data_IF_861100099231
#
_entry.id   IF_861100099231
#
_cell.length_a   1.000
_cell.length_b   1.000
_cell.length_c   1.000
_cell.angle_alpha   90.00
_cell.angle_beta   90.00
_cell.angle_gamma   90.00
#
_symmetry.space_group_name_H-M   'P 1'
#
loop_
_entity.id
_entity.type
_entity.pdbx_description
1 polymer ?
#
# COMPACT_ATOMS: atom_id res chain seq x y z
N UNK A 1 1.23 9.89 26.94
CA UNK A 1 2.71 9.58 26.07
C UNK A 1 2.88 8.13 25.17
N UNK A 2 2.46 8.30 23.98
CA UNK A 2 3.13 7.58 23.18
C UNK A 2 4.49 6.77 23.21
N UNK A 3 4.90 6.13 23.08
CA UNK A 3 6.50 5.50 22.97
C UNK A 3 6.66 5.67 21.49
N UNK A 4 8.16 6.33 21.65
CA UNK A 4 8.54 6.20 20.24
C UNK A 4 8.97 5.18 20.12
N UNK A 5 8.45 4.44 19.13
CA UNK A 5 9.21 3.04 18.74
C UNK A 5 9.59 3.66 17.15
N UNK A 6 11.25 3.09 17.19
CA UNK A 6 12.01 3.63 16.21
C UNK A 6 10.82 3.47 14.80
N UNK A 7 10.57 4.20 14.31
CA UNK A 7 9.89 4.51 12.99
C UNK A 7 10.50 3.11 11.82
N UNK A 8 10.02 2.43 11.15
CA UNK A 8 10.52 1.06 10.30
C UNK A 8 10.77 1.86 9.18
N UNK A 9 10.52 1.24 8.03
CA UNK A 9 10.77 1.70 6.61
C UNK A 9 9.01 2.32 6.12
N UNK A 10 9.88 3.41 5.31
CA UNK A 10 8.69 4.35 4.79
C UNK A 10 8.47 3.53 3.64
N UNK A 11 7.08 3.70 3.57
CA UNK A 11 6.19 3.21 2.71
C UNK A 11 5.33 4.38 1.75
N UNK A 12 5.49 4.65 0.01
CA UNK A 12 4.43 5.30 -0.51
C UNK A 12 3.46 4.58 -1.37
N UNK A 13 2.06 5.04 -0.96
CA UNK A 13 0.80 4.29 -1.66
C UNK A 13 0.31 5.75 -2.15
N UNK A 14 0.50 5.12 -3.55
CA UNK A 14 -0.42 5.62 -4.73
C UNK A 14 -1.41 5.49 -4.68
N UNK A 15 -2.57 6.23 -4.76
CA UNK A 15 -4.11 5.78 -4.45
C UNK A 15 -4.76 6.42 -5.94
N UNK A 16 -5.20 5.81 -6.69
CA UNK A 16 -5.83 6.01 -7.94
C UNK A 16 -6.94 6.67 -7.92
N UNK A 17 -7.17 7.51 -7.96
CA UNK A 17 -8.69 8.75 -7.63
C UNK A 17 -10.10 7.84 -8.77
N UNK A 18 -9.28 7.51 -9.67
CA UNK A 18 -10.53 6.56 -10.64
C UNK A 18 -11.50 5.27 -9.67
N UNK A 19 -10.22 4.47 -8.82
CA UNK A 19 -11.23 3.82 -7.98
C UNK A 19 -11.07 3.42 -6.97
N UNK A 20 -10.58 4.39 -6.14
CA UNK A 20 -10.53 5.05 -4.18
C UNK A 20 -9.89 6.56 -4.18
N UNK A 21 -9.94 6.93 -2.83
CA UNK A 21 -9.26 7.78 -2.55
C UNK A 21 -8.80 8.09 -0.74
N UNK A 22 -8.10 9.22 -0.35
CA UNK A 22 -7.35 8.80 0.88
C UNK A 22 -8.39 9.14 1.91
N UNK A 23 -9.58 9.65 1.53
CA UNK A 23 -10.48 9.72 2.73
C UNK A 23 -11.43 8.47 2.95
N UNK A 24 -11.48 7.78 1.65
CA UNK A 24 -11.88 6.64 1.65
C UNK A 24 -10.80 5.58 2.38
N UNK A 25 -10.11 5.40 2.40
CA UNK A 25 -8.73 4.92 3.21
C UNK A 25 -8.83 5.23 4.90
N UNK A 26 -8.75 6.51 4.92
CA UNK A 26 -8.77 7.07 6.03
C UNK A 26 -9.93 6.96 6.89
N UNK A 27 -11.73 6.82 6.26
CA UNK A 27 -12.75 6.15 7.00
C UNK A 27 -12.42 4.84 7.46
N UNK A 28 -12.31 3.92 6.57
CA UNK A 28 -12.06 2.63 6.69
C UNK A 28 -11.17 2.37 7.66
N UNK A 29 -10.09 2.99 7.92
CA UNK A 29 -8.72 3.32 8.80
C UNK A 29 -8.13 1.86 8.50
N UNK A 30 -7.63 1.49 7.32
CA UNK A 30 -7.15 0.95 6.43
C UNK A 30 -5.93 1.89 5.31
N UNK A 31 -5.10 0.46 4.92
CA UNK A 31 -4.30 1.14 3.76
C UNK A 31 -4.39 0.23 3.30
N UNK A 32 -5.01 0.49 1.75
CA UNK A 32 -5.54 -0.45 0.52
C UNK A 32 -4.81 -0.36 -0.64
N UNK A 33 -4.76 -1.30 -1.06
CA UNK A 33 -4.53 -1.86 -2.82
C UNK A 33 -5.33 -2.64 -3.23
N UNK A 34 -5.73 -2.67 -5.04
CA UNK A 34 -6.12 -3.74 -4.84
C UNK A 34 -6.90 -3.66 -6.31
N UNK A 35 -7.39 -5.00 -6.92
CA UNK A 35 -8.20 -5.06 -7.85
C UNK A 35 -9.10 -6.33 -7.16
N UNK A 36 -10.42 -6.39 -7.23
CA UNK A 36 -11.28 -6.81 -6.42
C UNK A 36 -11.38 -8.23 -7.27
N UNK A 37 -11.67 -8.08 -8.24
CA UNK A 37 -11.66 -9.77 -8.68
C UNK A 37 -10.73 -10.30 -8.73
N UNK A 38 -9.30 -10.18 -7.91
CA UNK A 38 -8.85 -10.90 -7.48
C UNK A 38 -9.65 -11.99 -6.10
N UNK A 39 -10.41 -11.50 -5.83
CA UNK A 39 -10.91 -11.72 -4.99
C UNK A 39 -9.99 -11.75 -2.96
N UNK A 40 -10.24 -12.39 -2.04
CA UNK A 40 -9.54 -12.88 -0.74
C UNK A 40 -7.96 -13.17 -1.09
N UNK A 41 -7.11 -12.83 -0.44
CA UNK A 41 -5.72 -13.34 -0.81
C UNK A 41 -5.25 -13.43 0.60
N UNK A 42 -6.20 -14.08 1.30
CA UNK A 42 -5.95 -14.90 2.86
C UNK A 42 -5.07 -15.72 2.95
N UNK A 43 -5.11 -16.76 2.31
CA UNK A 43 -4.45 -18.30 1.73
C UNK A 43 -3.17 -17.41 1.61
N UNK A 44 -2.73 -16.28 1.04
CA UNK A 44 -1.00 -16.17 1.17
C UNK A 44 -0.84 -15.36 2.34
N UNK A 45 -1.27 -14.99 3.45
CA UNK A 45 -1.03 -14.34 4.78
C UNK A 45 -0.50 -15.79 5.21
N UNK A 46 -1.43 -16.82 5.15
CA UNK A 46 -0.84 -18.17 6.21
C UNK A 46 0.11 -18.82 5.33
N UNK A 47 1.68 -18.26 6.23
CA UNK A 47 2.77 -18.85 5.77
C UNK A 47 3.65 -17.46 5.45
N UNK A 48 3.38 -16.49 4.98
CA UNK A 48 4.11 -15.30 4.75
C UNK A 48 5.40 -15.35 4.81
N UNK A 49 5.83 -15.34 6.44
CA UNK A 49 7.00 -15.15 7.01
C UNK A 49 7.68 -16.34 6.47
N UNK A 50 7.26 -17.56 6.55
CA UNK A 50 8.12 -18.66 6.44
C UNK A 50 8.28 -19.26 4.51
N UNK A 51 7.45 -18.75 3.90
CA UNK A 51 7.08 -18.72 2.36
C UNK A 51 7.27 -17.68 1.58
N UNK A 52 6.32 -17.07 1.51
CA UNK A 52 6.58 -15.76 0.61
C UNK A 52 7.62 -14.47 0.94
N UNK A 53 7.62 -14.42 1.55
CA UNK A 53 8.45 -12.90 2.16
C UNK A 53 10.23 -13.06 1.47
N UNK A 54 10.63 -14.37 1.25
CA UNK A 54 11.75 -14.82 0.78
C UNK A 54 11.41 -15.40 -0.89
N UNK A 55 10.40 -15.63 -0.89
CA UNK A 55 9.94 -16.48 -2.53
C UNK A 55 8.90 -15.16 -2.87
N UNK A 56 9.12 -14.34 -3.83
CA UNK A 56 8.37 -13.00 -4.21
C UNK A 56 8.04 -13.50 -5.74
N UNK A 57 9.13 -14.21 -6.53
CA UNK A 57 8.87 -14.65 -7.88
C UNK A 57 7.50 -15.41 -7.82
N UNK A 58 7.23 -16.62 -7.06
CA UNK A 58 6.61 -17.31 -7.15
C UNK A 58 4.90 -16.84 -6.83
N UNK A 59 4.74 -15.74 -5.40
CA UNK A 59 3.86 -14.72 -5.26
C UNK A 59 3.32 -14.34 -5.82
N UNK A 60 4.15 -13.94 -7.12
CA UNK A 60 4.29 -12.86 -8.14
C UNK A 60 3.32 -13.74 -9.23
N UNK A 61 3.89 -14.64 -9.51
CA UNK A 61 3.16 -16.13 -10.15
C UNK A 61 2.13 -16.32 -9.83
N UNK A 62 1.83 -16.73 -8.93
CA UNK A 62 0.08 -17.03 -8.72
C UNK A 62 -0.55 -15.55 -8.21
N UNK A 63 -0.16 -14.39 -7.98
CA UNK A 63 -1.49 -12.92 -8.24
C UNK A 63 -1.62 -12.90 -9.78
N UNK A 64 -0.80 -13.36 -10.54
CA UNK A 64 -0.54 -12.99 -12.19
C UNK A 64 -1.40 -14.08 -12.84
N UNK A 65 -1.55 -14.99 -12.00
CA UNK A 65 -2.43 -16.46 -12.62
C UNK A 65 -3.94 -16.36 -12.33
N UNK A 66 -4.34 -15.34 -10.72
CA UNK A 66 -5.49 -15.21 -10.44
C UNK A 66 -6.26 -14.49 -11.19
N UNK A 67 -5.03 -13.40 -11.75
CA UNK A 67 -5.35 -12.26 -12.38
C UNK A 67 -5.61 -12.35 -13.87
N UNK A 68 -5.19 -13.67 -14.40
CA UNK A 68 -5.07 -13.85 -15.95
C UNK A 68 -6.56 -15.06 -16.01
N UNK A 69 -6.99 -15.06 -14.86
CA UNK A 69 -8.24 -15.89 -14.50
C UNK A 69 -9.52 -14.99 -14.67
N UNK A 70 -9.45 -13.85 -14.14
CA UNK A 70 -10.47 -12.80 -13.61
C UNK A 70 -10.86 -11.68 -14.70
N UNK A 71 -9.28 -11.10 -15.30
CA UNK A 71 -9.41 -10.07 -15.59
C UNK A 71 -8.71 -10.26 -17.54
N UNK A 72 -8.22 -11.58 -17.52
CA UNK A 72 -7.90 -11.80 -18.90
C UNK A 72 -6.26 -11.52 -18.78
N UNK A 73 -6.29 -12.50 -20.00
CA UNK A 73 -4.62 -13.04 -20.03
C UNK A 73 -3.77 -11.40 -20.36
N UNK A 74 -4.38 -11.04 -21.20
CA UNK A 74 -4.30 -9.76 -21.71
C UNK A 74 -3.33 -8.44 -20.75
N UNK A 75 -4.32 -8.60 -19.88
CA UNK A 75 -4.22 -7.65 -18.43
C UNK A 75 -3.02 -7.79 -17.30
N UNK A 76 -1.96 -8.56 -17.73
CA UNK A 76 -1.02 -9.44 -16.58
C UNK A 76 0.10 -9.45 -17.27
N UNK A 77 0.02 -9.26 -18.72
CA UNK A 77 0.82 -9.68 -19.81
C UNK A 77 2.48 -8.99 -19.52
N UNK A 78 3.42 -9.28 -18.89
CA UNK A 78 4.71 -8.58 -18.66
C UNK A 78 5.45 -7.59 -20.06
N UNK A 79 4.76 -8.65 -21.65
CA UNK A 79 5.53 -7.89 -22.26
C UNK A 79 4.31 -7.11 -23.10
N UNK A 80 3.60 -6.73 -22.71
CA UNK A 80 2.79 -5.83 -23.16
C UNK A 80 3.18 -4.06 -23.22
N UNK A 81 3.15 -4.14 -24.34
CA UNK A 81 3.66 -2.45 -24.44
C UNK A 81 2.86 -1.37 -24.09
N UNK A 82 3.73 -0.44 -23.65
CA UNK A 82 3.00 0.85 -23.15
C UNK A 82 1.67 1.53 -23.42
N UNK A 83 1.39 1.45 -24.31
CA UNK A 83 0.26 1.65 -25.59
C UNK A 83 -1.61 1.70 -25.38
N UNK A 84 -1.44 0.26 -24.88
CA UNK A 84 -2.72 0.02 -24.44
C UNK A 84 -3.17 0.36 -23.15
N UNK A 85 -4.34 1.81 -23.84
CA UNK A 85 -5.02 2.86 -22.98
C UNK A 85 -5.88 1.31 -21.98
N UNK A 86 -6.03 1.27 -20.75
CA UNK A 86 -6.93 0.51 -19.83
C UNK A 86 -6.35 -0.48 -18.97
N UNK A 87 -5.38 -0.98 -17.97
CA UNK A 87 -5.81 -1.36 -17.32
C UNK A 87 -4.43 -2.81 -17.33
N UNK A 88 -3.19 -2.76 -18.36
CA UNK A 88 -2.61 -3.45 -18.07
C UNK A 88 -1.38 -3.24 -16.90
N UNK A 89 -1.85 -3.41 -15.53
CA UNK A 89 -1.39 -3.59 -14.09
C UNK A 89 -0.27 -4.20 -13.79
N UNK A 90 0.85 -4.53 -14.63
CA UNK A 90 1.93 -5.59 -14.85
C UNK A 90 2.56 -5.24 -13.15
N UNK A 91 2.46 -4.02 -12.53
CA UNK A 91 3.20 -3.75 -10.96
C UNK A 91 2.21 -4.59 -9.91
N UNK A 92 0.87 -5.09 -10.30
CA UNK A 92 -0.46 -5.30 -9.56
C UNK A 92 0.22 -6.70 -8.80
N UNK A 93 0.43 -7.17 -9.34
CA UNK A 93 1.53 -8.29 -8.44
C UNK A 93 2.67 -8.29 -7.31
N UNK A 94 3.46 -7.21 -7.48
CA UNK A 94 4.43 -7.05 -6.77
C UNK A 94 3.52 -5.44 -5.74
N UNK A 95 2.54 -5.02 -6.29
CA UNK A 95 1.94 -4.05 -5.41
C UNK A 95 1.08 -5.02 -4.27
N UNK A 96 1.27 -6.00 -4.63
CA UNK A 96 0.02 -7.19 -3.28
C UNK A 96 1.17 -7.44 -2.73
N UNK A 97 2.33 -7.99 -3.04
CA UNK A 97 3.43 -8.53 -2.67
C UNK A 97 4.17 -7.50 -1.25
N UNK A 98 4.23 -6.16 -1.71
CA UNK A 98 4.27 -4.98 -1.17
C UNK A 98 3.43 -4.90 0.34
N UNK A 99 2.27 -4.95 -0.81
CA UNK A 99 0.89 -4.65 0.73
C UNK A 99 0.97 -5.45 1.88
N UNK A 100 0.84 -6.93 1.72
CA UNK A 100 1.51 -7.85 2.56
C UNK A 100 3.16 -8.18 3.10
N UNK A 101 3.67 -7.23 2.90
CA UNK A 101 5.29 -7.29 2.96
C UNK A 101 5.49 -6.06 4.36
N UNK A 102 4.38 -5.15 4.44
CA UNK A 102 4.46 -4.02 5.36
C UNK A 102 4.45 -4.55 6.28
N UNK A 103 5.66 -4.04 8.02
CA UNK A 103 5.33 -4.16 8.87
C UNK A 103 4.74 -3.76 9.71
N UNK A 104 4.57 -4.08 11.47
CA UNK A 104 4.83 -2.95 12.14
C UNK A 104 5.69 -1.90 12.70
N UNK A 105 5.42 -0.78 13.01
CA UNK A 105 5.94 0.48 13.24
C UNK A 105 6.65 0.87 11.72
N UNK A 106 6.68 0.40 10.38
CA UNK A 106 6.95 0.89 9.48
C UNK A 106 5.69 2.22 9.17
N UNK A 107 5.80 3.30 8.54
CA UNK A 107 5.39 4.43 8.04
C UNK A 107 5.02 4.47 6.53
N UNK A 108 3.69 4.82 6.19
CA UNK A 108 3.11 4.86 5.21
C UNK A 108 2.33 6.66 4.75
N UNK A 109 2.66 6.85 3.68
CA UNK A 109 3.03 7.75 3.20
C UNK A 109 1.83 7.73 1.85
N UNK A 110 0.34 8.48 2.23
CA UNK A 110 -0.66 8.69 1.36
C UNK A 110 -0.08 9.85 -0.24
N UNK A 111 -0.58 9.37 -1.33
CA UNK A 111 -0.87 10.17 -2.12
C UNK A 111 -1.74 10.12 -3.01
N UNK A 112 -2.30 11.33 -3.49
CA UNK A 112 -3.18 11.15 -4.35
C UNK A 112 -2.83 11.94 -5.44
N UNK A 113 -2.18 11.31 -7.28
CA UNK A 113 -1.84 12.04 -7.95
C UNK A 113 0.12 12.58 -7.42
N UNK A 114 0.19 13.74 -7.51
CA UNK A 114 1.54 14.69 -7.39
C UNK A 114 1.19 14.90 -5.81
N UNK A 115 0.13 14.57 -5.16
CA UNK A 115 -0.58 15.71 -3.71
C UNK A 115 -0.26 14.39 -2.51
N UNK A 116 0.56 14.71 -1.99
CA UNK A 116 0.84 13.56 -0.22
C UNK A 116 -0.44 14.25 0.11
N UNK A 117 -1.19 13.42 0.87
CA UNK A 117 -2.55 13.21 1.39
C UNK A 117 -2.62 13.35 2.57
N UNK A 118 -1.36 12.55 3.51
CA UNK A 118 -1.39 12.00 4.77
C UNK A 118 0.08 10.72 5.60
N UNK A 119 -0.21 10.84 6.02
CA UNK A 119 0.98 9.64 6.61
C UNK A 119 0.28 8.96 7.64
N UNK A 120 0.44 7.45 8.34
CA UNK A 120 -0.10 6.58 9.44
C UNK A 120 1.41 5.56 9.84
N UNK A 121 1.19 5.26 10.91
CA UNK A 121 2.36 3.90 11.27
C UNK A 121 1.45 3.24 11.06
N UNK A 122 2.19 1.93 10.83
CA UNK A 122 1.10 0.44 11.03
C UNK A 122 1.48 -0.30 12.29
N UNK A 123 0.60 -0.69 12.78
CA UNK A 123 0.34 -1.18 13.85
C UNK A 123 0.40 -3.02 14.30
N UNK A 124 0.37 -3.57 13.14
CA UNK A 124 0.69 -4.83 12.91
C UNK A 124 0.94 -5.25 11.19
N UNK A 125 1.59 -6.43 11.53
CA UNK A 125 2.36 -6.98 9.97
C UNK A 125 0.85 -6.79 9.09
N UNK A 126 1.65 -6.74 7.64
CA UNK A 126 0.48 -7.00 6.61
C UNK A 126 -0.33 -7.82 6.16
N UNK A 127 0.52 -9.03 6.43
CA UNK A 127 -0.58 -10.32 6.40
C UNK A 127 -0.70 -10.95 7.56
N UNK A 128 -0.72 -10.09 8.80
CA UNK A 128 -1.75 -10.69 10.16
C UNK A 128 -2.76 -9.75 10.41
N UNK A 129 -2.71 -8.79 9.74
CA UNK A 129 -3.73 -7.64 10.09
C UNK A 129 -4.75 -7.35 8.66
N UNK A 130 -4.79 -8.27 7.23
CA UNK A 130 -4.94 -8.54 6.00
C UNK A 130 -6.64 -8.48 6.50
N UNK A 131 -7.36 -8.22 5.39
CA UNK A 131 -8.95 -8.05 5.23
C UNK A 131 -9.11 -8.21 3.69
N UNK A 132 -10.11 -9.00 3.17
CA UNK A 132 -10.69 -8.95 1.99
C UNK A 132 -11.59 -7.69 2.27
N UNK A 133 -12.36 -6.85 1.78
CA UNK A 133 -13.52 -5.53 2.14
C UNK A 133 -13.90 -5.53 0.47
N UNK A 134 -13.85 -7.12 -0.51
CA UNK A 134 -14.81 -6.75 -1.30
C UNK A 134 -16.35 -6.72 -1.59
N UNK A 135 -16.72 -7.33 -0.58
CA UNK A 135 -17.99 -7.93 -0.47
C UNK A 135 -18.88 -6.19 0.06
N UNK A 136 -18.13 -5.30 0.21
CA UNK A 136 -18.53 -4.06 0.33
C UNK A 136 -18.71 -3.36 0.00
N UNK A 137 -18.23 -3.51 -1.70
CA UNK A 137 -18.00 -2.75 -3.22
C UNK A 137 -16.98 -1.90 -3.32
N UNK A 138 -15.93 -2.22 -2.03
CA UNK A 138 -14.65 -1.33 -2.48
C UNK A 138 -13.71 -1.90 -3.56
N UNK A 139 -13.38 -0.83 -4.43
CA UNK A 139 -12.23 -1.35 -5.34
C UNK A 139 -10.95 -1.73 -5.20
N UNK A 140 -10.61 -0.74 -4.05
CA UNK A 140 -9.34 -1.14 -3.26
C UNK A 140 -9.65 -2.36 -1.98
N UNK A 141 -10.20 -3.48 -2.66
CA UNK A 141 -10.11 -4.87 -1.53
C UNK A 141 -9.51 -5.13 -1.03
N UNK A 142 -8.39 -5.40 -1.19
CA UNK A 142 -7.31 -5.89 -0.88
C UNK A 142 -6.90 -4.98 0.60
N UNK A 143 -6.92 -5.71 1.89
CA UNK A 143 -6.63 -4.17 3.02
C UNK A 143 -5.45 -4.54 4.15
N UNK A 144 -4.78 -3.94 4.71
CA UNK A 144 -4.13 -4.18 6.07
C UNK A 144 -4.61 -3.06 7.00
N UNK A 145 -3.73 -3.62 8.31
CA UNK A 145 -3.96 -2.58 8.99
C UNK A 145 -5.06 -2.05 9.84
N UNK A 146 -6.06 -2.78 9.32
CA UNK A 146 -7.43 -2.61 9.83
C UNK A 146 -7.44 -1.40 11.44
N UNK A 147 -6.83 -0.71 11.60
CA UNK A 147 -7.21 0.07 12.58
C UNK A 147 -6.31 1.28 12.20
N UNK A 148 -5.21 1.43 11.09
CA UNK A 148 -4.28 2.57 11.36
C UNK A 148 -5.26 4.10 11.35
N UNK A 149 -4.71 4.75 12.41
CA UNK A 149 -4.66 6.27 12.36
C UNK A 149 -3.82 7.01 11.19
N UNK A 150 -4.66 7.16 10.49
CA UNK A 150 -4.48 8.68 9.22
C UNK A 150 -3.93 9.83 9.49
N UNK A 151 -3.42 10.48 9.44
CA UNK A 151 -3.06 11.65 9.89
C UNK A 151 -2.95 12.36 8.62
N UNK A 152 -3.25 13.78 8.43
CA UNK A 152 -3.86 14.72 7.26
C UNK A 152 -2.41 15.26 6.91
N UNK A 153 -1.91 15.44 6.40
CA UNK A 153 -0.24 16.38 5.45
C UNK A 153 -0.66 17.67 5.80
N UNK A 154 -0.20 18.07 7.01
CA UNK A 154 -0.29 19.28 6.87
C UNK A 154 1.15 20.58 6.69
N UNK A 155 1.14 21.21 6.14
CA UNK A 155 2.63 22.07 5.54
C UNK A 155 2.62 23.18 6.51
N UNK A 156 2.30 23.27 7.31
CA UNK A 156 2.23 23.85 8.46
C UNK A 156 2.99 23.23 9.64
N UNK A 157 2.83 21.95 9.80
CA UNK A 157 3.05 20.99 10.67
C UNK A 157 4.01 20.81 10.70
N UNK A 158 4.09 19.94 8.91
CA UNK A 158 5.56 18.97 8.45
C UNK A 158 6.17 19.80 7.48
N UNK A 159 5.93 21.03 7.58
CA UNK A 159 6.97 21.74 6.23
C UNK A 159 6.35 20.87 4.95
N UNK A 160 7.20 21.43 3.72
CA UNK A 160 6.67 20.86 2.42
C UNK A 160 6.78 19.21 2.39
N UNK A 161 6.19 18.41 1.73
CA UNK A 161 5.85 17.32 1.84
C UNK A 161 7.23 16.69 0.87
N UNK A 162 8.11 15.68 1.67
CA UNK A 162 9.21 15.48 0.31
C UNK A 162 8.35 14.69 -1.08
N UNK A 163 9.37 15.12 -1.81
CA UNK A 163 8.93 15.10 -3.02
C UNK A 163 8.44 13.78 -3.53
N UNK A 164 7.84 12.96 -4.29
CA UNK A 164 7.23 11.96 -4.45
C UNK A 164 8.21 11.56 -5.46
N UNK A 165 8.65 9.99 -4.99
CA UNK A 165 9.60 9.79 -5.78
C UNK A 165 8.66 9.21 -6.94
N UNK A 166 9.42 9.48 -8.12
CA UNK A 166 8.88 9.46 -9.88
C UNK A 166 8.53 7.25 -9.51
N UNK A 167 7.23 7.19 -10.14
CA UNK A 167 6.46 6.14 -10.57
C UNK A 167 6.59 5.34 -9.49
N UNK A 168 6.11 5.69 -8.37
CA UNK A 168 4.98 5.16 -7.61
C UNK A 168 4.09 4.19 -8.10
N UNK A 169 3.87 3.07 -7.85
CA UNK A 169 2.63 3.06 -8.52
C UNK A 169 2.26 1.85 -7.60
N UNK A 170 0.84 1.95 -7.02
CA UNK A 170 0.53 0.98 -5.93
C UNK A 170 1.24 1.36 -4.95
N UNK A 171 1.41 0.52 -3.66
CA UNK A 171 2.45 0.52 -2.50
C UNK A 171 3.88 0.60 -2.78
N UNK A 172 4.80 1.11 -2.15
CA UNK A 172 6.31 0.38 -2.61
C UNK A 172 7.64 1.25 -1.66
N UNK A 173 7.60 0.24 -0.94
CA UNK A 173 9.15 0.79 -0.37
C UNK A 173 10.37 1.64 -0.51
N UNK A 174 10.46 2.82 -0.33
CA UNK A 174 11.18 3.85 -0.70
C UNK A 174 12.40 4.13 0.21
N UNK A 175 13.40 3.52 0.16
CA UNK A 175 14.65 4.27 0.69
C UNK A 175 15.57 5.45 0.46
N UNK A 176 15.16 6.40 -0.46
CA UNK A 176 15.16 7.88 -0.23
C UNK A 176 13.99 8.35 0.22
N UNK A 177 14.07 9.85 1.13
CA UNK A 177 13.83 10.32 1.84
C UNK A 177 12.90 10.05 2.95
N UNK A 178 13.49 8.53 3.33
CA UNK A 178 12.82 7.88 4.97
C UNK A 178 13.35 9.13 6.15
N UNK A 179 14.45 9.68 5.96
CA UNK A 179 14.71 10.54 7.31
C UNK A 179 13.94 11.57 7.10
N UNK A 180 13.80 12.52 6.77
CA UNK A 180 12.99 13.69 6.15
C UNK A 180 11.31 13.33 6.73
N UNK A 181 11.06 12.20 6.31
CA UNK A 181 9.51 11.18 6.67
C UNK A 181 9.63 10.98 8.23
N UNK A 182 10.48 10.65 8.58
CA UNK A 182 10.30 10.13 10.04
C UNK A 182 10.78 10.93 10.80
N UNK A 183 11.48 11.94 10.47
CA UNK A 183 11.50 13.52 11.51
C UNK A 183 10.06 14.06 11.24
N UNK A 184 9.24 14.41 10.15
CA UNK A 184 8.04 14.28 10.14
C UNK A 184 6.88 13.93 11.00
N UNK A 185 7.07 12.83 11.62
CA UNK A 185 6.03 12.18 11.91
C UNK A 185 6.32 12.42 13.53
N UNK A 186 7.80 12.15 13.53
CA UNK A 186 8.12 12.85 15.13
C UNK A 186 7.88 13.39 15.86
N UNK A 187 8.08 14.85 15.26
CA UNK A 187 6.92 15.99 15.84
C UNK A 187 5.25 15.69 15.94
N UNK A 188 4.64 15.40 14.92
CA UNK A 188 3.49 15.18 15.53
C UNK A 188 3.14 14.31 16.61
N UNK A 189 3.72 12.81 16.73
CA UNK A 189 3.71 12.29 17.93
C UNK A 189 4.15 13.15 19.19
N UNK A 190 4.73 14.06 19.41
CA UNK A 190 5.12 14.52 20.29
C UNK A 190 4.12 15.81 20.84
N UNK A 191 3.64 16.18 19.54
CA UNK A 191 2.28 17.61 19.92
C UNK A 191 1.44 17.24 20.23
N UNK A 192 0.53 15.90 20.04
CA UNK A 192 -0.25 15.31 20.76
C UNK A 192 -0.65 14.58 21.67
#
# INVERSE_FOLDING_TARGET
MRLIMEAGNVWWCSIDKEWSSYLELKYRKVIAQGWRGLGSLSFLCDGYEDIWQNNKGDFCKIIQYLGKGYYGSDWWDENAGDWVRHGRDKNAPTVMYNLLGVRQGDLVVATEGQSVKGICQIQKNGWESYRYDGDFGFEYAQTIGGSVEWMDWDTNLFGPPPPRPAMVLGIRRIRKNTIPTIEAWNQLVLDD
#
